data_IF_473545071781
#
_entry.id   IF_473545071781
#
_cell.length_a   1.000
_cell.length_b   1.000
_cell.length_c   1.000
_cell.angle_alpha   90.00
_cell.angle_beta   90.00
_cell.angle_gamma   90.00
#
_symmetry.space_group_name_H-M   'P 1'
#
loop_
_entity.id
_entity.type
_entity.pdbx_description
1 polymer ?
#
# COMPACT_ATOMS: atom_id res chain seq x y z
N UNK A 1 13.61 13.96 -2.92
CA UNK A 1 14.32 12.65 -2.71
C UNK A 1 14.30 11.58 -3.60
N UNK A 2 15.29 11.19 -3.10
CA UNK A 2 15.02 9.52 -4.47
C UNK A 2 14.20 8.98 -3.99
N UNK A 3 13.92 8.41 -2.67
CA UNK A 3 12.90 7.99 -1.91
C UNK A 3 11.47 8.34 -2.49
N UNK A 4 11.49 9.52 -2.44
CA UNK A 4 10.20 10.65 -3.03
C UNK A 4 9.79 9.65 -4.35
N UNK A 5 10.84 9.64 -5.61
CA UNK A 5 10.67 9.60 -6.62
C UNK A 5 10.62 8.49 -6.85
N UNK A 6 11.05 7.33 -6.28
CA UNK A 6 10.97 5.87 -6.16
C UNK A 6 9.14 5.47 -6.09
N UNK A 7 8.40 6.05 -5.02
CA UNK A 7 7.50 5.95 -4.30
C UNK A 7 6.28 6.50 -5.46
N UNK A 8 6.77 7.40 -5.91
CA UNK A 8 6.12 7.81 -6.65
C UNK A 8 5.76 7.06 -8.55
N UNK A 9 7.04 6.88 -8.71
CA UNK A 9 7.21 5.93 -9.83
C UNK A 9 6.79 4.44 -9.59
N UNK A 10 6.66 4.26 -8.30
CA UNK A 10 6.04 2.76 -8.63
C UNK A 10 4.55 3.10 -8.62
N UNK A 11 4.06 4.30 -7.69
CA UNK A 11 2.37 4.54 -7.83
C UNK A 11 2.30 4.76 -9.30
N UNK A 12 2.68 5.52 -9.86
CA UNK A 12 2.14 5.86 -11.45
C UNK A 12 2.18 4.69 -12.38
N UNK A 13 3.05 3.84 -12.29
CA UNK A 13 3.46 2.28 -13.14
C UNK A 13 2.66 1.81 -12.95
N UNK A 14 2.09 1.28 -11.82
CA UNK A 14 0.71 0.71 -11.20
C UNK A 14 -0.47 0.75 -11.66
N UNK A 15 -0.73 2.25 -11.65
CA UNK A 15 -1.92 3.02 -12.14
C UNK A 15 -1.92 3.13 -13.57
N UNK A 16 -0.65 3.70 -14.36
CA UNK A 16 -0.87 3.17 -15.83
C UNK A 16 -1.35 1.49 -16.35
N UNK A 17 -0.78 0.92 -15.93
CA UNK A 17 -0.69 -0.60 -16.43
C UNK A 17 -2.64 -0.87 -15.42
N UNK A 18 -3.41 -0.53 -14.92
CA UNK A 18 -4.60 -0.25 -14.61
C UNK A 18 -4.31 -1.24 -13.04
N UNK A 19 -3.82 -1.00 -12.17
CA UNK A 19 -3.75 -1.96 -11.53
C UNK A 19 -4.37 -1.22 -10.30
N UNK A 20 -5.47 -1.73 -9.54
CA UNK A 20 -6.18 -1.24 -8.16
C UNK A 20 -4.92 -0.64 -7.56
N UNK A 21 -5.20 0.86 -6.77
CA UNK A 21 -4.25 1.21 -6.07
C UNK A 21 -4.67 2.04 -5.02
N UNK A 22 -4.51 1.78 -3.50
CA UNK A 22 -4.74 2.66 -2.60
C UNK A 22 -4.84 3.85 -3.19
N UNK A 23 -6.08 5.05 -2.87
CA UNK A 23 -6.23 6.34 -3.35
C UNK A 23 -5.36 6.95 -2.37
N UNK A 24 -4.70 8.15 -2.76
CA UNK A 24 -3.68 8.80 -2.32
C UNK A 24 -3.42 10.09 -2.40
N UNK A 25 -2.42 10.93 -2.41
CA UNK A 25 -1.91 12.08 -2.78
C UNK A 25 -0.89 11.48 -4.13
N UNK A 26 -0.97 12.68 -5.22
CA UNK A 26 -0.29 11.95 -6.13
C UNK A 26 1.12 12.43 -6.34
N UNK A 27 0.63 13.92 -5.56
CA UNK A 27 2.32 14.55 -5.17
C UNK A 27 2.34 14.56 -4.18
N UNK A 28 4.21 15.11 -3.35
CA UNK A 28 3.92 15.40 -2.15
C UNK A 28 3.51 16.42 -1.27
N UNK A 29 3.17 16.39 -0.57
CA UNK A 29 2.69 17.55 0.46
C UNK A 29 3.04 17.80 1.31
N UNK A 30 3.48 19.18 1.19
CA UNK A 30 4.39 20.01 2.46
C UNK A 30 4.04 20.83 3.38
N UNK A 31 3.06 21.06 3.40
CA UNK A 31 2.34 22.14 4.50
C UNK A 31 1.24 21.34 4.79
N UNK A 32 0.55 21.58 6.40
CA UNK A 32 -0.32 21.41 6.78
C UNK A 32 -1.96 21.89 5.92
N UNK A 33 -1.53 23.22 5.28
CA UNK A 33 -3.00 23.72 4.92
C UNK A 33 -3.03 22.46 3.70
N UNK A 34 -2.26 22.60 2.68
CA UNK A 34 -2.16 21.70 1.66
C UNK A 34 -2.61 20.45 1.62
N UNK A 35 -1.81 19.44 3.05
CA UNK A 35 -2.21 18.39 2.89
C UNK A 35 -3.82 18.32 3.47
N UNK A 36 -4.40 19.34 4.15
CA UNK A 36 -5.43 18.81 4.56
C UNK A 36 -6.58 18.68 3.82
N UNK A 37 -6.47 19.64 3.15
CA UNK A 37 -7.54 19.83 1.45
C UNK A 37 -7.52 17.86 0.79
N UNK A 38 -5.76 17.91 0.48
CA UNK A 38 -6.33 16.58 0.11
C UNK A 38 -6.61 15.66 0.75
N UNK A 39 -6.64 15.87 2.19
CA UNK A 39 -6.98 14.59 3.36
C UNK A 39 -8.79 14.74 2.74
N UNK A 40 -9.03 15.86 3.03
CA UNK A 40 -11.02 16.23 2.66
C UNK A 40 -11.11 15.70 1.69
N UNK A 41 -10.33 15.79 0.56
CA UNK A 41 -10.69 15.27 -0.66
C UNK A 41 -11.17 13.79 -0.78
N UNK A 42 -10.00 12.66 0.31
CA UNK A 42 -9.93 10.97 0.02
C UNK A 42 -10.89 11.04 1.25
N UNK A 43 -10.97 11.89 2.08
CA UNK A 43 -12.14 11.15 3.13
C UNK A 43 -10.95 10.50 3.81
N UNK A 44 -11.81 10.36 5.35
CA UNK A 44 -11.26 9.83 6.70
C UNK A 44 -11.41 8.77 6.80
N UNK A 45 -11.18 7.50 7.27
CA UNK A 45 -9.33 7.76 8.09
C UNK A 45 -8.69 7.55 6.82
N UNK A 46 -7.10 8.26 7.26
CA UNK A 46 -6.11 8.62 6.49
C UNK A 46 -5.11 8.40 7.25
N UNK A 47 -4.13 7.66 6.51
CA UNK A 47 -2.51 7.53 6.53
C UNK A 47 -1.50 8.68 6.15
N UNK A 48 -0.87 9.31 7.19
CA UNK A 48 -0.13 9.89 7.00
C UNK A 48 1.34 9.38 6.77
N UNK A 49 2.31 9.20 5.67
CA UNK A 49 3.45 8.29 5.66
C UNK A 49 4.47 9.53 4.80
N UNK A 50 5.87 9.57 5.61
CA UNK A 50 7.15 10.27 5.05
C UNK A 50 7.26 9.60 4.10
N UNK A 51 8.07 9.87 3.30
CA UNK A 51 8.41 9.67 1.51
C UNK A 51 9.61 8.85 2.22
N UNK A 52 10.48 8.89 2.52
CA UNK A 52 11.64 8.20 3.67
C UNK A 52 11.92 7.19 4.88
N UNK A 53 10.13 7.44 5.21
CA UNK A 53 9.80 6.43 6.40
C UNK A 53 10.26 4.95 5.97
N UNK A 54 10.20 4.49 7.18
CA UNK A 54 10.33 2.95 7.55
C UNK A 54 10.47 2.27 8.67
N UNK A 55 10.33 1.32 9.46
CA UNK A 55 9.78 1.49 10.40
C UNK A 55 8.81 1.36 11.67
N UNK A 56 8.03 1.97 10.73
CA UNK A 56 7.12 2.95 11.47
C UNK A 56 7.09 4.39 11.91
N UNK A 57 8.20 4.87 12.06
CA UNK A 57 8.26 6.36 11.67
C UNK A 57 8.11 7.46 10.71
N UNK A 58 7.67 8.51 10.81
CA UNK A 58 6.61 9.22 10.26
C UNK A 58 5.52 8.82 9.26
N UNK A 59 5.12 8.09 10.26
CA UNK A 59 3.65 7.96 9.97
C UNK A 59 2.46 7.68 11.12
N UNK A 60 1.64 8.11 10.45
CA UNK A 60 0.20 8.56 11.61
C UNK A 60 -0.99 7.91 11.18
N UNK A 61 -2.14 7.76 11.86
CA UNK A 61 -3.44 7.27 11.14
C UNK A 61 -4.35 8.66 11.83
N UNK A 62 -4.64 9.53 11.52
CA UNK A 62 -5.81 10.75 11.16
C UNK A 62 -7.21 10.18 11.28
N UNK A 63 -7.81 9.90 12.13
CA UNK A 63 -9.39 9.53 11.96
C UNK A 63 -10.19 10.51 11.14
N UNK A 64 -9.92 11.86 12.10
CA UNK A 64 -11.38 13.15 11.91
C UNK A 64 -10.23 14.26 11.43
N UNK A 65 -11.36 14.78 10.81
CA UNK A 65 -10.55 16.15 10.13
C UNK A 65 -9.52 16.91 11.62
N UNK A 66 -10.45 16.86 12.67
CA UNK A 66 -9.94 17.51 13.97
C UNK A 66 -8.57 17.07 14.39
N UNK A 67 -8.40 15.61 14.35
CA UNK A 67 -6.92 15.20 14.85
C UNK A 67 -6.05 15.21 13.56
N UNK A 68 -6.33 15.57 12.49
CA UNK A 68 -5.64 15.62 11.26
C UNK A 68 -4.14 16.58 11.62
N UNK A 69 -4.26 17.95 11.80
CA UNK A 69 -3.41 18.92 11.73
C UNK A 69 -2.13 18.45 13.22
N UNK A 70 -2.09 18.19 13.64
CA UNK A 70 -1.36 17.88 15.36
C UNK A 70 -0.81 16.32 14.14
N UNK A 71 -1.85 15.51 14.08
CA UNK A 71 -1.03 13.91 13.99
C UNK A 71 -0.20 14.18 12.51
N UNK A 72 0.08 15.31 11.36
CA UNK A 72 0.82 15.74 10.37
C UNK A 72 1.57 16.40 10.39
N UNK A 73 2.07 17.46 11.55
CA UNK A 73 2.88 18.08 11.74
C UNK A 73 3.50 17.06 12.83
N UNK A 74 3.36 16.23 13.55
CA UNK A 74 4.16 15.28 14.53
C UNK A 74 4.22 14.03 13.52
N UNK A 75 3.98 13.53 12.48
CA UNK A 75 4.56 12.70 11.26
C UNK A 75 5.57 13.60 10.59
N UNK A 76 5.40 15.01 10.15
CA UNK A 76 6.38 15.18 9.21
C UNK A 76 7.66 15.75 10.39
N UNK A 77 7.46 16.48 11.74
CA UNK A 77 8.62 16.47 12.54
C UNK A 77 9.37 15.28 12.97
N UNK A 78 8.74 13.93 13.11
CA UNK A 78 9.21 12.73 12.97
C UNK A 78 10.13 12.65 12.17
N UNK A 79 9.49 12.64 10.82
CA UNK A 79 10.30 12.47 9.77
C UNK A 79 11.78 12.91 9.23
N UNK A 80 11.68 14.37 9.58
CA UNK A 80 12.85 15.57 9.61
C UNK A 80 13.72 14.98 10.81
N UNK A 81 13.51 14.57 11.54
CA UNK A 81 14.67 14.45 12.73
C UNK A 81 15.01 13.12 12.16
N UNK A 82 14.64 12.05 12.03
CA UNK A 82 14.87 10.26 12.07
C UNK A 82 15.59 10.30 10.20
N UNK A 83 15.17 11.26 9.10
CA UNK A 83 15.57 10.99 7.77
C UNK A 83 15.85 12.10 7.23
N UNK A 84 15.78 13.54 7.83
CA UNK A 84 16.41 14.56 7.47
C UNK A 84 15.38 14.82 6.00
N UNK A 85 14.00 14.43 6.29
CA UNK A 85 13.19 14.36 4.79
C UNK A 85 11.62 14.59 5.05
N UNK A 86 11.30 16.01 4.95
CA UNK A 86 9.71 16.36 5.85
C UNK A 86 8.63 16.17 4.64
N UNK A 87 9.34 15.32 3.76
CA UNK A 87 8.39 15.07 2.60
C UNK A 87 7.33 13.74 2.98
N UNK A 88 5.73 14.37 2.84
CA UNK A 88 4.97 13.82 2.95
C UNK A 88 3.98 13.07 2.26
N UNK A 89 3.30 12.08 2.31
CA UNK A 89 2.27 11.73 1.04
C UNK A 89 0.87 11.54 2.26
N UNK A 90 -0.15 10.97 1.99
CA UNK A 90 -1.42 10.86 2.22
C UNK A 90 -1.92 9.53 1.11
N UNK A 91 -2.56 8.83 2.20
CA UNK A 91 -3.02 7.46 1.66
C UNK A 91 -4.83 7.43 2.57
N UNK A 92 -5.23 7.14 1.67
CA UNK A 92 -6.78 6.16 2.24
C UNK A 92 -6.44 5.19 3.32
N UNK A 93 -6.59 5.14 4.86
CA UNK A 93 -6.67 3.92 5.66
C UNK A 93 -8.06 3.09 5.16
N UNK A 94 -6.83 1.80 5.03
CA UNK A 94 -8.16 0.63 5.22
C UNK A 94 -8.26 -0.31 6.09
N UNK A 95 -9.32 0.09 7.50
CA UNK A 95 -8.93 -0.63 8.65
C UNK A 95 -8.97 -2.30 7.92
N UNK A 96 -8.59 -2.98 9.38
CA UNK A 96 -8.80 -4.24 9.20
C UNK A 96 -8.20 -4.77 7.87
N UNK A 97 -7.15 -4.64 7.00
CA UNK A 97 -7.54 -5.26 5.58
C UNK A 97 -6.87 -6.69 5.87
N UNK A 98 -7.43 -7.41 5.30
CA UNK A 98 -7.09 -8.73 5.02
C UNK A 98 -5.89 -9.19 3.83
N UNK A 99 -4.63 -9.46 4.73
CA UNK A 99 -3.29 -9.53 3.84
C UNK A 99 -3.18 -10.61 3.31
N UNK A 100 -3.54 -10.72 1.62
CA UNK A 100 -3.41 -12.00 0.81
C UNK A 100 -2.30 -11.58 -0.09
N UNK A 101 -1.60 -12.53 0.04
CA UNK A 101 -0.53 -12.95 -0.98
C UNK A 101 -0.46 -13.76 -1.77
N UNK A 102 0.01 -13.02 -3.49
CA UNK A 102 0.29 -14.48 -4.17
C UNK A 102 1.47 -14.82 -4.70
N UNK A 103 1.86 -16.06 -4.82
CA UNK A 103 2.67 -16.81 -5.23
C UNK A 103 3.24 -16.36 -7.01
N UNK A 104 4.25 -15.84 -7.00
CA UNK A 104 4.33 -15.43 -8.37
C UNK A 104 5.91 -16.24 -8.84
N UNK A 105 5.77 -17.08 -10.39
CA UNK A 105 6.66 -17.29 -11.08
C UNK A 105 6.47 -17.00 -12.37
N UNK A 106 7.49 -16.50 -12.38
CA UNK A 106 8.53 -15.79 -13.98
C UNK A 106 9.46 -16.05 -14.03
N UNK A 107 9.52 -16.14 -15.90
CA UNK A 107 10.49 -16.66 -16.24
C UNK A 107 11.39 -15.24 -17.31
N UNK A 108 12.94 -15.54 -17.64
CA UNK A 108 13.28 -14.03 -18.57
C UNK A 108 12.54 -13.91 -19.90
N UNK A 109 11.60 -14.99 -20.04
CA UNK A 109 10.89 -14.51 -21.87
C UNK A 109 9.75 -14.05 -21.17
N UNK A 110 9.31 -14.00 -20.03
CA UNK A 110 8.19 -12.71 -19.95
C UNK A 110 6.82 -13.53 -20.00
N UNK A 111 6.86 -15.13 -19.60
CA UNK A 111 5.91 -16.04 -18.88
C UNK A 111 6.18 -15.85 -17.51
N UNK A 112 4.66 -15.01 -16.96
CA UNK A 112 4.44 -15.37 -15.58
C UNK A 112 3.47 -16.06 -15.32
N UNK A 113 3.12 -16.67 -14.33
CA UNK A 113 2.06 -17.65 -13.50
C UNK A 113 1.95 -17.16 -12.10
N UNK A 114 1.17 -17.47 -11.49
CA UNK A 114 0.68 -17.40 -9.99
C UNK A 114 0.25 -18.54 -9.57
N UNK A 115 0.64 -19.20 -8.26
CA UNK A 115 0.53 -20.58 -8.12
C UNK A 115 -0.34 -20.56 -6.57
N UNK A 116 -1.13 -19.58 -6.45
CA UNK A 116 -2.13 -19.51 -5.86
C UNK A 116 -1.93 -18.43 -4.32
N UNK A 117 -2.53 -18.23 -3.39
CA UNK A 117 -2.66 -17.05 -1.97
C UNK A 117 -2.45 -17.91 -1.19
N UNK A 118 -1.91 -16.95 -0.08
CA UNK A 118 -1.64 -16.95 1.49
C UNK A 118 -2.42 -16.26 2.21
N UNK A 119 -3.03 -16.37 2.77
CA UNK A 119 -3.91 -15.28 3.74
C UNK A 119 -2.49 -15.36 4.76
N UNK A 120 -2.15 -14.02 5.01
CA UNK A 120 -1.09 -13.76 6.04
C UNK A 120 -1.51 -12.75 6.98
N UNK A 121 -2.83 -12.76 7.21
CA UNK A 121 -3.52 -11.37 8.27
C UNK A 121 -3.51 -10.94 9.95
N UNK A 122 -2.79 -12.36 10.30
CA UNK A 122 -2.34 -13.60 11.48
C UNK A 122 -0.63 -12.25 11.74
N UNK A 123 -0.69 -11.66 12.13
CA UNK A 123 0.72 -10.86 12.29
C UNK A 123 0.48 -10.37 14.04
N UNK A 124 1.74 -10.12 14.04
CA UNK A 124 2.27 -9.34 15.59
C UNK A 124 3.63 -8.63 14.63
N UNK A 125 3.35 -7.19 15.71
CA UNK A 125 4.03 -6.14 15.05
C UNK A 125 4.41 -5.98 13.49
N UNK A 126 3.35 -6.23 12.35
CA UNK A 126 3.84 -6.27 11.03
C UNK A 126 4.33 -7.73 10.62
N UNK A 127 4.59 -8.42 11.63
CA UNK A 127 5.56 -9.80 11.36
C UNK A 127 4.46 -10.86 11.16
N UNK A 128 4.53 -11.70 10.15
CA UNK A 128 3.56 -12.51 10.00
C UNK A 128 4.13 -13.80 11.06
N UNK A 129 3.03 -14.54 11.72
CA UNK A 129 2.93 -15.33 12.86
C UNK A 129 2.61 -16.72 11.68
N UNK A 130 0.80 -16.80 11.64
CA UNK A 130 0.19 -17.86 10.78
C UNK A 130 -0.06 -17.24 9.10
N UNK A 131 0.35 -18.59 8.19
CA UNK A 131 -0.06 -18.15 6.85
C UNK A 131 -1.22 -19.35 6.35
N UNK A 132 -1.79 -19.20 6.35
CA UNK A 132 -3.24 -20.45 5.74
C UNK A 132 -3.40 -20.43 3.89
N UNK A 133 -3.00 -21.24 3.79
CA UNK A 133 -3.62 -21.70 1.98
C UNK A 133 -4.50 -22.59 1.56
N UNK A 134 -5.70 -22.46 1.36
CA UNK A 134 -5.91 -20.88 0.46
C UNK A 134 -6.65 -20.17 1.56
N UNK A 135 -6.58 -19.23 1.67
CA UNK A 135 -7.52 -18.10 1.74
C UNK A 135 -8.95 -18.43 2.23
N UNK A 136 -9.08 -18.77 3.79
CA UNK A 136 -10.99 -18.82 3.91
C UNK A 136 -11.80 -17.58 3.66
N UNK A 137 -11.22 -16.38 3.76
CA UNK A 137 -12.30 -15.03 3.64
C UNK A 137 -11.94 -14.67 1.63
N UNK A 138 -11.50 -15.12 1.23
CA UNK A 138 -11.92 -14.88 -0.48
C UNK A 138 -12.41 -15.85 -1.22
N UNK A 139 -13.56 -15.41 -1.63
CA UNK A 139 -14.32 -15.95 -2.86
C UNK A 139 -13.67 -16.25 -3.83
N UNK A 140 -13.91 -17.29 -4.76
CA UNK A 140 -13.47 -18.15 -5.77
C UNK A 140 -13.34 -16.92 -6.98
N UNK A 141 -14.13 -16.21 -7.20
CA UNK A 141 -13.93 -15.27 -7.99
C UNK A 141 -12.93 -14.12 -7.98
N UNK A 142 -12.79 -13.57 -6.29
CA UNK A 142 -12.05 -12.82 -5.88
C UNK A 142 -10.93 -13.25 -6.46
N UNK A 143 -10.66 -14.43 -5.84
CA UNK A 143 -8.87 -15.25 -5.62
C UNK A 143 -8.39 -15.24 -7.17
N UNK A 144 -9.42 -15.23 -7.99
CA UNK A 144 -9.26 -15.49 -9.71
C UNK A 144 -9.37 -13.50 -10.15
N UNK A 145 -9.74 -12.81 -9.45
CA UNK A 145 -9.54 -11.41 -10.02
C UNK A 145 -8.07 -11.11 -9.54
N UNK A 146 -7.67 -11.31 -7.94
CA UNK A 146 -6.69 -10.91 -7.28
C UNK A 146 -5.21 -11.46 -8.06
N UNK A 147 -5.36 -12.58 -8.11
CA UNK A 147 -4.48 -13.45 -8.99
C UNK A 147 -4.65 -12.92 -10.40
N UNK A 148 -4.89 -12.80 -11.18
CA UNK A 148 -4.79 -11.97 -12.36
C UNK A 148 -4.02 -11.04 -12.12
N UNK A 149 -4.11 -9.66 -11.00
CA UNK A 149 -3.86 -8.52 -10.80
C UNK A 149 -2.22 -8.52 -10.13
N UNK A 150 -2.03 -9.92 -9.74
CA UNK A 150 -0.51 -10.06 -9.57
C UNK A 150 0.03 -10.73 -10.35
N UNK A 151 -0.41 -11.18 -11.14
CA UNK A 151 0.54 -11.38 -13.03
C UNK A 151 0.70 -10.18 -13.57
N UNK A 152 -0.51 -9.29 -13.70
CA UNK A 152 -0.29 -7.82 -14.04
C UNK A 152 1.12 -7.19 -13.42
N UNK A 153 0.89 -7.12 -12.70
CA UNK A 153 1.78 -6.32 -11.28
C UNK A 153 3.12 -6.69 -11.99
N UNK A 154 3.51 -8.17 -12.28
CA UNK A 154 4.63 -8.76 -12.30
C UNK A 154 5.19 -8.42 -13.53
N UNK A 155 4.62 -8.77 -14.47
CA UNK A 155 4.60 -9.18 -15.93
C UNK A 155 4.55 -7.09 -16.34
N UNK A 156 4.39 -6.37 -15.42
CA UNK A 156 4.42 -4.52 -15.78
C UNK A 156 5.93 -4.32 -15.31
N UNK A 157 6.40 -4.79 -14.29
CA UNK A 157 7.67 -4.88 -13.79
C UNK A 157 8.82 -5.55 -14.40
N UNK A 158 8.25 -6.69 -15.26
CA UNK A 158 9.25 -7.41 -15.90
C UNK A 158 9.90 -8.44 -15.09
N UNK A 159 9.18 -8.67 -14.03
CA UNK A 159 9.47 -9.39 -13.01
C UNK A 159 9.71 -11.02 -13.65
N UNK A 160 11.71 -11.38 -12.74
CA UNK A 160 12.21 -12.59 -13.28
C UNK A 160 12.62 -13.32 -11.78
N UNK A 161 12.43 -14.75 -12.06
CA UNK A 161 12.37 -15.52 -10.68
C UNK A 161 10.86 -15.79 -9.64
N UNK A 162 10.82 -16.00 -8.57
CA UNK A 162 9.92 -16.42 -7.79
C UNK A 162 9.85 -15.06 -6.90
N UNK A 163 8.52 -15.37 -6.00
CA UNK A 163 8.70 -13.77 -5.34
C UNK A 163 7.05 -13.88 -5.32
N UNK A 164 6.58 -12.81 -4.51
CA UNK A 164 5.41 -12.83 -3.43
C UNK A 164 4.80 -11.28 -4.02
N UNK A 165 3.66 -11.55 -4.44
CA UNK A 165 2.72 -10.25 -4.49
C UNK A 165 1.77 -10.02 -3.13
N UNK A 166 1.32 -8.73 -2.50
CA UNK A 166 0.74 -9.10 -1.68
C UNK A 166 -0.15 -7.47 -1.76
N UNK A 167 -1.13 -8.23 -1.71
CA UNK A 167 -2.55 -7.39 -2.27
C UNK A 167 -3.22 -7.52 -0.69
N UNK A 168 -4.11 -6.30 -0.50
CA UNK A 168 -5.38 -6.04 0.38
C UNK A 168 -6.61 -5.95 -0.14
N UNK A 169 -7.81 -6.64 0.87
CA UNK A 169 -8.95 -6.70 0.57
C UNK A 169 -9.29 -6.03 1.65
N UNK A 170 -10.71 -5.32 1.70
CA UNK A 170 -11.88 -5.27 2.94
C UNK A 170 -12.90 -6.16 2.76
N UNK A 171 -13.23 -6.24 3.69
CA UNK A 171 -14.62 -7.24 3.90
C UNK A 171 -15.72 -6.97 3.04
N UNK A 172 -15.48 -5.36 2.15
CA UNK A 172 -16.52 -4.86 1.62
C UNK A 172 -16.17 -5.20 0.51
N UNK A 173 -15.22 -6.12 -0.19
CA UNK A 173 -15.05 -6.17 -1.51
C UNK A 173 -16.05 -7.33 -2.08
N UNK A 174 -16.75 -7.86 -0.97
CA UNK A 174 -17.95 -9.05 -1.74
C UNK A 174 -19.49 -8.49 -2.05
N UNK A 175 -19.24 -7.09 -2.51
CA UNK A 175 -20.60 -6.77 -2.51
C UNK A 175 -20.91 -6.17 -4.40
#
# INVERSE_FOLDING_TARGET
>A
SAASDVYKRQRNMMRNAGVPIISGSWTPVFGVCEAKKVALELGFPIMIKAAAGGGGKGMRISNTEDDFNENFVTAQMEANSSFRDGTMYLERYIEAPNHIEFQILADKYGNVIQLGERDCSIQRHHQKIIEEAPSPKISAKLRKEMGNIAIKVAKTVNYEGAGTCLLYTSDAADE
#
